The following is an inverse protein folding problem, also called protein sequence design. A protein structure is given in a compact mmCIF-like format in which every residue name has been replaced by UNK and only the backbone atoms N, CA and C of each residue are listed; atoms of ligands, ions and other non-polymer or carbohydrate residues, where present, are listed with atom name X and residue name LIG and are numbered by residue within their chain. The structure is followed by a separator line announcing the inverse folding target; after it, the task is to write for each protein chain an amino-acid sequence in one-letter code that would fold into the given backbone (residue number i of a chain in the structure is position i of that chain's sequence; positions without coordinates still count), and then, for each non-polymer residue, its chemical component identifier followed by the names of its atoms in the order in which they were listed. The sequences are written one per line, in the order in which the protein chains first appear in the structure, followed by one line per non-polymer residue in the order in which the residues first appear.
data_IF_258959827223
#
_entry.id   IF_258959827223
#
_cell.length_a   1.000
_cell.length_b   1.000
_cell.length_c   1.000
_cell.angle_alpha   90.00
_cell.angle_beta   90.00
_cell.angle_gamma   90.00
#
_symmetry.space_group_name_H-M   'P 1'
#
loop_
_entity.id
_entity.type
_entity.pdbx_description
1 polymer ?
#
# COMPACT_ATOMS: atom_id res chain seq x y z
N UNK A 1 -2.90 5.48 20.61
CA UNK A 1 -3.40 6.32 18.78
C UNK A 1 -1.87 6.38 18.31
N UNK A 2 -2.23 5.60 16.99
CA UNK A 2 -0.96 5.79 16.55
C UNK A 2 -0.26 7.55 15.72
N UNK A 3 0.67 7.36 16.22
CA UNK A 3 1.60 8.82 15.78
C UNK A 3 2.23 8.68 14.67
N UNK A 4 2.08 9.44 13.50
CA UNK A 4 2.88 9.62 12.00
C UNK A 4 4.05 9.44 12.36
N UNK A 5 4.48 10.65 12.98
CA UNK A 5 5.89 10.77 13.22
C UNK A 5 6.79 9.74 14.15
N UNK A 6 6.47 9.41 14.90
CA UNK A 6 7.08 7.90 15.10
C UNK A 6 7.65 7.14 14.11
N UNK A 7 6.86 6.74 13.33
CA UNK A 7 7.64 5.75 12.43
C UNK A 7 8.22 6.72 11.30
N UNK A 8 8.07 7.94 11.13
CA UNK A 8 9.04 8.56 10.47
C UNK A 8 10.52 8.70 10.93
N UNK A 9 10.41 9.02 12.67
CA UNK A 9 11.39 9.13 13.15
C UNK A 9 12.42 8.20 13.23
N UNK A 10 11.52 7.05 13.59
CA UNK A 10 12.24 5.54 13.35
C UNK A 10 13.39 5.29 12.32
N UNK A 11 12.44 6.06 10.95
CA UNK A 11 13.83 5.57 9.88
C UNK A 11 14.64 6.80 10.07
N UNK A 12 14.69 7.92 10.43
CA UNK A 12 15.52 9.06 10.82
C UNK A 12 16.42 8.94 11.75
N UNK A 13 16.32 7.77 12.86
CA UNK A 13 16.70 7.78 13.92
C UNK A 13 17.72 6.42 13.44
N UNK A 14 17.53 5.61 13.12
CA UNK A 14 18.27 4.66 12.46
C UNK A 14 18.77 4.86 11.27
N UNK A 15 19.52 6.27 11.03
CA UNK A 15 19.67 6.41 9.15
C UNK A 15 19.61 6.12 8.20
N UNK A 16 18.28 5.84 8.37
CA UNK A 16 17.56 5.32 7.03
C UNK A 16 16.81 6.25 6.46
N UNK A 17 17.63 7.75 6.07
CA UNK A 17 17.11 8.78 5.28
C UNK A 17 16.83 8.30 3.51
N UNK A 18 17.75 7.38 3.33
CA UNK A 18 17.76 6.85 1.48
C UNK A 18 16.29 6.18 1.56
N UNK A 19 16.51 5.40 2.41
CA UNK A 19 15.39 4.29 2.46
C UNK A 19 13.84 5.18 2.45
N UNK A 20 13.74 5.47 3.32
CA UNK A 20 12.79 6.49 3.68
C UNK A 20 12.28 7.67 2.38
N UNK A 21 13.32 7.85 1.65
CA UNK A 21 13.13 8.75 0.53
C UNK A 21 12.83 7.96 -0.66
N UNK A 22 13.09 6.30 -0.96
CA UNK A 22 12.78 5.61 -1.88
C UNK A 22 11.23 5.38 -1.55
N UNK A 23 11.33 5.13 -0.50
CA UNK A 23 9.40 5.00 0.09
C UNK A 23 8.77 5.90 -0.31
N UNK A 24 9.02 7.33 0.01
CA UNK A 24 8.58 8.41 0.14
C UNK A 24 8.06 8.40 -1.63
N UNK A 25 8.86 8.15 -2.93
CA UNK A 25 8.74 7.91 -3.86
C UNK A 25 7.71 7.11 -4.58
N UNK A 26 7.51 5.98 -3.64
CA UNK A 26 6.78 5.32 -4.12
C UNK A 26 5.25 5.82 -3.27
N UNK A 27 5.00 6.34 -2.25
CA UNK A 27 3.76 7.01 -1.78
C UNK A 27 3.86 7.87 -2.53
N UNK A 28 4.70 9.00 -2.95
CA UNK A 28 3.98 9.97 -4.16
C UNK A 28 3.48 9.32 -5.51
N UNK A 29 3.89 8.03 -6.22
CA UNK A 29 2.93 7.27 -7.21
C UNK A 29 2.27 7.54 -6.77
N UNK A 30 1.84 6.33 -5.54
CA UNK A 30 0.28 5.94 -5.05
C UNK A 30 -0.60 7.32 -5.15
N UNK A 31 -0.26 8.09 -4.46
CA UNK A 31 -1.04 9.66 -4.66
C UNK A 31 -1.39 10.02 -6.05
N UNK A 32 -0.42 9.83 -7.19
CA UNK A 32 -0.29 10.66 -8.29
C UNK A 32 -1.96 9.34 -8.86
N UNK A 33 -1.86 8.61 -8.89
CA UNK A 33 -3.33 7.33 -9.10
C UNK A 33 -4.09 7.39 -8.74
N UNK A 34 -4.52 7.78 -7.65
CA UNK A 34 -5.59 8.59 -6.64
C UNK A 34 -6.83 9.20 -7.70
N UNK A 35 -6.37 9.96 -8.49
CA UNK A 35 -7.06 10.65 -9.57
C UNK A 35 -7.83 9.73 -10.30
N UNK A 36 -6.94 9.16 -10.86
CA UNK A 36 -7.31 7.94 -11.96
C UNK A 36 -8.56 6.90 -11.23
N UNK A 37 -7.96 6.46 -9.98
CA UNK A 37 -8.61 5.50 -9.20
C UNK A 37 -9.98 5.70 -9.26
N UNK A 38 -9.86 6.77 -8.34
CA UNK A 38 -11.07 7.49 -7.88
C UNK A 38 -12.24 7.56 -9.19
N UNK A 39 -12.11 7.30 -10.32
CA UNK A 39 -12.82 7.70 -11.11
C UNK A 39 -13.74 6.16 -11.49
N UNK A 40 -12.38 5.16 -10.97
CA UNK A 40 -12.94 3.37 -11.58
C UNK A 40 -14.57 3.49 -11.08
N UNK A 41 -15.58 2.86 -11.89
CA UNK A 41 -16.58 1.96 -11.30
C UNK A 41 -16.25 0.73 -10.29
N UNK A 42 -17.54 0.37 -9.49
CA UNK A 42 -17.25 -0.60 -8.76
C UNK A 42 -16.80 -1.91 -9.56
N UNK A 43 -17.17 -2.51 -10.38
CA UNK A 43 -16.82 -3.43 -11.14
C UNK A 43 -15.44 -3.36 -12.01
N UNK A 44 -14.98 -2.02 -11.76
CA UNK A 44 -13.35 -2.26 -12.26
C UNK A 44 -12.29 -2.61 -11.83
N UNK A 45 -12.74 -2.56 -10.30
CA UNK A 45 -11.51 -3.36 -9.52
C UNK A 45 -11.39 -4.91 -9.06
N UNK A 46 -12.61 -6.04 -9.59
CA UNK A 46 -12.32 -7.12 -9.95
C UNK A 46 -11.40 -7.17 -11.01
N UNK A 47 -11.90 -6.70 -12.34
CA UNK A 47 -10.88 -6.46 -13.11
C UNK A 47 -9.77 -5.80 -12.68
N UNK A 48 -9.49 -5.02 -12.37
CA UNK A 48 -7.68 -4.22 -12.37
C UNK A 48 -7.10 -5.68 -11.22
N UNK A 49 -8.41 -6.06 -10.31
CA UNK A 49 -7.11 -7.53 -9.55
C UNK A 49 -6.82 -8.18 -10.60
N UNK A 50 -7.62 -8.62 -11.22
CA UNK A 50 -7.19 -9.82 -12.40
C UNK A 50 -6.24 -9.48 -13.17
N UNK A 51 -5.85 -8.14 -13.97
CA UNK A 51 -5.39 -7.98 -14.30
C UNK A 51 -3.94 -7.86 -13.65
N UNK A 52 -3.77 -7.26 -12.44
CA UNK A 52 -2.44 -7.73 -11.63
C UNK A 52 -1.99 -9.00 -11.35
N UNK A 53 -2.99 -10.04 -11.60
CA UNK A 53 -2.91 -11.46 -11.48
C UNK A 53 -2.12 -11.47 -12.68
N UNK A 54 -2.75 -11.28 -13.71
CA UNK A 54 -2.24 -11.83 -15.25
C UNK A 54 -0.95 -11.20 -15.00
N UNK A 55 0.09 -9.95 -15.13
CA UNK A 55 1.02 -9.51 -15.11
C UNK A 55 2.04 -10.03 -14.29
N UNK A 56 1.61 -10.76 -13.55
CA UNK A 56 2.38 -11.38 -12.51
C UNK A 56 2.97 -12.63 -13.13
N UNK A 57 1.81 -13.76 -13.44
CA UNK A 57 1.88 -14.66 -14.41
C UNK A 57 3.11 -14.36 -15.79
N UNK A 58 2.78 -13.28 -16.02
CA UNK A 58 3.82 -12.77 -17.33
C UNK A 58 5.27 -12.37 -16.83
N UNK A 59 5.07 -12.44 -15.71
CA UNK A 59 6.81 -12.11 -15.13
C UNK A 59 6.81 -10.87 -14.40
N UNK A 60 5.95 -9.92 -14.41
CA UNK A 60 6.26 -9.10 -13.40
C UNK A 60 6.18 -8.69 -11.73
N UNK A 61 7.02 -8.13 -11.17
CA UNK A 61 7.19 -8.23 -9.77
C UNK A 61 6.27 -7.42 -9.36
N UNK A 62 5.81 -8.14 -7.71
CA UNK A 62 4.93 -7.47 -7.46
C UNK A 62 5.43 -5.75 -6.37
N UNK A 63 6.68 -5.39 -6.36
CA UNK A 63 7.04 -4.46 -6.57
C UNK A 63 6.38 -3.22 -7.75
N UNK A 64 6.26 -3.82 -8.72
CA UNK A 64 5.89 -3.07 -10.02
C UNK A 64 4.56 -3.39 -10.10
N UNK A 65 4.03 -3.89 -9.49
CA UNK A 65 2.31 -3.55 -9.08
C UNK A 65 1.80 -3.24 -7.84
N UNK A 66 2.82 -2.53 -6.95
CA UNK A 66 2.61 -2.00 -5.54
C UNK A 66 2.06 -0.77 -5.55
N UNK A 67 2.72 0.64 -6.18
CA UNK A 67 1.65 1.80 -5.90
C UNK A 67 -0.10 1.55 -7.27
N UNK A 68 -0.41 0.73 -7.79
CA UNK A 68 -1.14 0.88 -8.15
C UNK A 68 -2.19 -0.36 -7.10
N UNK A 69 -1.65 -1.26 -6.79
CA UNK A 69 -2.43 -2.25 -6.27
C UNK A 69 -2.62 -1.17 -4.43
N UNK A 70 -1.95 -0.70 -3.87
CA UNK A 70 -1.76 0.35 -3.39
C UNK A 70 -3.02 1.66 -3.53
N UNK A 71 -3.31 1.88 -4.85
CA UNK A 71 -4.16 3.34 -4.90
C UNK A 71 -5.21 2.73 -4.92
N UNK A 72 -5.74 1.39 -5.53
CA UNK A 72 -7.04 0.36 -5.93
C UNK A 72 -7.41 0.44 -4.17
N UNK A 73 -6.83 -0.49 -3.19
CA UNK A 73 -7.25 -0.04 -1.85
C UNK A 73 -7.51 0.53 -1.22
N UNK A 74 -6.91 1.54 -1.53
CA UNK A 74 -7.23 2.71 -0.66
C UNK A 74 -8.27 3.22 -0.86
N UNK A 75 -9.08 3.70 -2.40
CA UNK A 75 -10.02 3.72 -2.92
C UNK A 75 -11.11 2.72 -2.87
N UNK A 76 -10.98 1.92 -2.27
CA UNK A 76 -11.54 0.26 -2.28
C UNK A 76 -12.22 0.96 -0.46
N UNK A 77 -11.41 1.12 0.54
CA UNK A 77 -11.55 1.57 1.95
C UNK A 77 -11.91 2.80 2.01
N UNK A 78 -12.29 3.89 1.04
CA UNK A 78 -12.79 4.88 1.06
C UNK A 78 -14.32 4.57 0.71
N UNK A 79 -14.45 3.59 0.00
CA UNK A 79 -16.07 3.78 -0.64
C UNK A 79 -16.70 2.52 0.51
N UNK A 80 -16.07 1.94 1.12
CA UNK A 80 -16.88 0.71 1.16
C UNK A 80 -16.81 1.04 3.29
N UNK A 81 -15.83 1.42 3.78
CA UNK A 81 -15.76 1.52 5.32
C UNK A 81 -15.35 3.67 5.38
N UNK A 82 -15.89 4.37 4.48
CA UNK A 82 -15.10 5.86 4.81
C UNK A 82 -14.21 5.87 5.03
N UNK A 83 -13.02 5.03 4.92
CA UNK A 83 -11.86 5.53 5.56
C UNK A 83 -10.43 5.33 4.46
N UNK A 84 -9.97 6.64 4.34
CA UNK A 84 -9.37 6.71 3.64
C UNK A 84 -7.78 6.30 3.69
N UNK A 85 -6.74 5.62 3.89
CA UNK A 85 -5.51 5.54 4.16
C UNK A 85 -4.57 7.10 4.27
N UNK A 86 -4.42 7.53 4.93
CA UNK A 86 -2.75 8.31 5.20
C UNK A 86 -1.51 7.99 4.66
N UNK A 87 -0.77 8.83 4.39
CA UNK A 87 0.44 8.74 3.70
C UNK A 87 1.55 7.62 4.85
N UNK A 88 1.39 8.14 5.74
CA UNK A 88 1.86 7.01 7.17
C UNK A 88 1.50 5.48 7.10
N UNK A 89 0.20 5.58 6.28
CA UNK A 89 -0.12 4.05 6.50
C UNK A 89 0.44 3.70 5.41
N UNK A 90 0.43 4.01 4.46
CA UNK A 90 0.90 3.96 2.75
C UNK A 90 2.24 3.43 3.62
N UNK A 91 3.06 3.99 4.02
CA UNK A 91 4.68 4.05 4.75
C UNK A 91 4.80 2.65 5.06
N UNK A 92 3.30 2.46 6.14
CA UNK A 92 3.49 1.22 6.58
C UNK A 92 3.59 0.05 6.06
N UNK A 93 2.76 0.30 4.76
CA UNK A 93 2.04 -1.05 3.96
C UNK A 93 3.63 -1.40 3.64
N UNK A 94 4.12 -0.87 3.20
CA UNK A 94 5.19 -0.90 2.13
C UNK A 94 6.25 -1.38 2.97
N UNK A 95 6.24 -0.88 4.15
CA UNK A 95 7.55 -1.52 5.28
C UNK A 95 6.88 -2.99 5.82
N UNK A 96 5.84 -3.08 5.72
CA UNK A 96 5.01 -4.80 6.17
C UNK A 96 5.38 -5.57 4.90
N UNK A 97 5.57 -5.06 3.80
CA UNK A 97 5.76 -5.92 2.11
C UNK A 97 7.12 -6.45 2.04
N UNK A 98 8.06 -5.40 2.50
CA UNK A 98 9.11 -5.29 2.49
C UNK A 98 9.95 -5.84 3.35
N UNK A 99 8.89 -6.82 4.76
CA UNK A 99 9.64 -7.54 6.01
C UNK A 99 10.20 -6.51 6.89
N UNK A 100 9.68 -5.64 6.85
CA UNK A 100 10.84 -4.25 7.90
C UNK A 100 9.49 -4.10 8.69
N UNK A 101 10.08 -3.70 10.13
CA UNK A 101 9.58 -3.72 11.00
C UNK A 101 9.00 -2.13 11.19
N UNK A 102 7.63 -2.26 10.95
CA UNK A 102 6.75 -0.79 11.34
C UNK A 102 5.96 -1.20 12.61
N UNK A 103 6.20 -0.57 13.34
CA UNK A 103 5.83 -0.12 15.08
C UNK A 103 4.84 0.24 15.01
N UNK A 104 3.45 -0.03 14.46
CA UNK A 104 2.18 0.49 15.44
C UNK A 104 1.47 0.06 16.33
N UNK A 105 1.55 0.57 16.94
CA UNK A 105 1.09 -0.15 18.74
C UNK A 105 -0.90 0.33 19.19
N UNK A 106 -1.76 0.73 17.99
CA UNK A 106 -2.72 1.09 18.05
C UNK A 106 -3.15 -0.03 16.90
N UNK A 107 -4.53 -0.57 17.07
CA UNK A 107 -5.19 -1.62 16.53
C UNK A 107 -5.88 -0.82 14.84
N UNK A 108 -6.36 0.22 15.33
CA UNK A 108 -6.98 0.83 14.20
C UNK A 108 -6.25 0.96 12.96
N UNK A 109 -4.99 1.83 13.02
CA UNK A 109 -3.86 2.00 11.95
C UNK A 109 -3.39 0.52 11.31
N UNK A 110 -3.10 -0.28 12.24
CA UNK A 110 -2.46 -1.55 12.03
C UNK A 110 -3.39 -2.16 10.97
N UNK A 111 -4.59 -2.26 11.49
CA UNK A 111 -5.59 -3.23 10.50
C UNK A 111 -5.78 -2.82 9.12
N UNK A 112 -5.63 -1.44 8.83
CA UNK A 112 -5.43 -0.77 7.69
C UNK A 112 -4.55 -0.48 6.87
N UNK A 113 -3.19 -1.00 7.34
CA UNK A 113 -1.55 -1.15 7.18
C UNK A 113 -1.61 -2.72 6.53
N UNK A 114 -2.35 -3.47 7.64
CA UNK A 114 -2.04 -4.98 7.23
C UNK A 114 -2.73 -4.91 5.58
N UNK A 115 -3.81 -4.15 5.63
CA UNK A 115 -4.66 -4.98 4.51
C UNK A 115 -3.88 -4.94 3.63
N UNK A 116 -3.26 -3.59 2.47
CA UNK A 116 -2.29 -2.93 1.93
C UNK A 116 -1.88 -4.45 1.70
N UNK A 117 -0.74 -4.67 2.85
CA UNK A 117 0.10 -5.77 2.41
C UNK A 117 -0.32 -6.86 1.91
N UNK A 118 -1.19 -7.39 2.84
CA UNK A 118 -2.25 -8.87 2.58
C UNK A 118 -2.54 -8.52 1.24
N UNK A 119 -3.21 -7.78 1.10
CA UNK A 119 -3.95 -7.81 -0.52
C UNK A 119 -2.79 -8.23 -1.37
N UNK A 120 -1.71 -6.70 -1.46
CA UNK A 120 -0.71 -7.29 -2.21
C UNK A 120 -0.19 -8.60 -2.69
N UNK A 121 0.17 -9.17 -1.22
CA UNK A 121 1.17 -10.65 -1.90
C UNK A 121 -0.33 -11.66 -1.70
N UNK A 122 -1.08 -11.87 -1.65
CA UNK A 122 -2.52 -12.41 -1.88
C UNK A 122 -2.51 -12.65 -3.66
N UNK A 123 -2.17 -11.59 -4.12
CA UNK A 123 -2.13 -11.60 -5.65
C UNK A 123 -0.81 -12.82 -6.25
N UNK A 124 -0.38 -12.66 -5.63
CA UNK A 124 0.99 -13.38 -6.38
C UNK A 124 1.01 -15.11 -5.79
N UNK A 125 0.11 -15.23 -4.77
CA UNK A 125 -0.88 -16.46 -4.15
C UNK A 125 -1.80 -16.90 -5.32
N UNK A 126 -2.73 -16.14 -5.89
CA UNK A 126 -3.76 -16.38 -7.22
C UNK A 126 -3.05 -16.64 -8.09
N UNK A 127 -1.69 -15.90 -8.53
CA UNK A 127 -1.42 -16.23 -9.72
C UNK A 127 -0.87 -17.65 -9.75
N UNK A 128 -0.25 -18.26 -8.89
CA UNK A 128 0.01 -19.86 -8.97
C UNK A 128 -0.53 -20.94 -9.44
#
# INVERSE_FOLDING_TARGET
MLNPLNIISKFIKSGNQKELDRIQKIVNQINLLESTVSKFEDNNFPLKTNEFISRLKEGAKLNDILPEAFALVREASRRINSERHFDVQLIGGIALHENKIAEMKTGEGKTLTIVLAAYLNALEKKGV
#
